data_IF_832198171917
#
_entry.id   IF_832198171917
#
_cell.length_a   1.000
_cell.length_b   1.000
_cell.length_c   1.000
_cell.angle_alpha   90.00
_cell.angle_beta   90.00
_cell.angle_gamma   90.00
#
_symmetry.space_group_name_H-M   'P 1'
#
loop_
_entity.id
_entity.type
_entity.pdbx_description
1 polymer ?
#
# COMPACT_ATOMS: atom_id res chain seq x y z
N UNK A 1 7.34 -0.78 -21.27
CA UNK A 1 7.47 0.70 -21.67
C UNK A 1 8.72 1.10 -21.52
N UNK A 2 9.46 1.68 -23.15
CA UNK A 2 10.45 2.31 -23.52
C UNK A 2 10.39 3.47 -23.18
N UNK A 3 11.82 3.85 -22.79
CA UNK A 3 12.11 5.02 -22.27
C UNK A 3 13.16 5.96 -21.08
N UNK A 4 13.45 6.20 -20.99
CA UNK A 4 15.33 6.97 -20.10
C UNK A 4 14.59 7.58 -19.02
N UNK A 5 13.36 8.12 -19.23
CA UNK A 5 12.76 9.39 -18.43
C UNK A 5 11.98 8.57 -17.20
N UNK A 6 12.01 9.98 -15.57
CA UNK A 6 10.92 9.39 -15.24
C UNK A 6 9.37 9.18 -14.97
N UNK A 7 8.87 8.88 -16.50
CA UNK A 7 7.74 8.87 -16.63
C UNK A 7 7.07 7.77 -16.73
N UNK A 8 8.60 6.91 -16.64
CA UNK A 8 8.02 5.45 -16.72
C UNK A 8 7.29 5.07 -14.90
N UNK A 9 8.43 5.71 -14.32
CA UNK A 9 8.64 5.43 -13.01
C UNK A 9 7.06 5.89 -12.42
N UNK A 10 6.28 7.12 -12.82
CA UNK A 10 5.21 7.64 -12.01
C UNK A 10 4.42 6.30 -13.05
N UNK A 11 4.12 6.19 -14.36
CA UNK A 11 3.46 5.14 -14.61
C UNK A 11 3.64 3.91 -13.76
N UNK A 12 4.69 3.34 -12.92
CA UNK A 12 4.86 2.05 -12.51
C UNK A 12 3.88 2.46 -11.16
N UNK A 13 3.86 3.60 -10.56
CA UNK A 13 3.47 3.76 -8.89
C UNK A 13 2.05 4.05 -9.56
N UNK A 14 1.51 4.38 -10.24
CA UNK A 14 0.08 4.73 -10.40
C UNK A 14 -0.81 3.32 -10.85
N UNK A 15 0.03 2.35 -11.84
CA UNK A 15 -0.40 1.06 -11.67
C UNK A 15 -0.24 0.32 -9.73
N UNK A 16 0.39 0.73 -9.56
CA UNK A 16 0.51 0.30 -7.71
C UNK A 16 -0.20 1.16 -6.91
N UNK A 17 -0.92 2.02 -7.20
CA UNK A 17 -2.11 3.22 -6.33
C UNK A 17 -3.78 2.60 -7.06
N UNK A 18 -3.36 1.68 -8.05
CA UNK A 18 -4.60 1.01 -8.95
C UNK A 18 -4.70 -0.26 -8.00
N UNK A 19 -3.99 -0.60 -7.03
CA UNK A 19 -3.49 -2.12 -6.96
C UNK A 19 -3.43 -3.04 -7.46
N UNK A 20 -2.73 -2.38 -8.36
CA UNK A 20 -2.20 -3.18 -9.57
C UNK A 20 -0.64 -3.67 -9.12
N UNK A 21 -0.69 -5.05 -10.05
CA UNK A 21 1.32 -5.59 -9.63
C UNK A 21 1.88 -5.13 -10.81
N UNK A 22 3.16 -5.07 -9.94
CA UNK A 22 4.29 -4.31 -10.60
C UNK A 22 5.39 -5.39 -10.61
N UNK A 23 5.71 -6.30 -11.85
CA UNK A 23 6.93 -6.84 -12.02
C UNK A 23 7.61 -6.05 -12.89
N UNK A 24 9.15 -6.06 -12.31
CA UNK A 24 9.90 -5.60 -12.88
C UNK A 24 11.18 -6.62 -13.50
N UNK A 25 11.71 -6.70 -14.30
CA UNK A 25 12.36 -7.53 -15.13
C UNK A 25 13.89 -7.16 -14.37
N UNK A 26 14.90 -7.94 -13.75
CA UNK A 26 15.69 -8.21 -12.67
C UNK A 26 16.85 -7.08 -13.81
N UNK A 27 17.22 -6.17 -13.78
CA UNK A 27 17.97 -5.11 -14.42
C UNK A 27 19.36 -5.69 -14.46
N UNK A 28 19.86 -6.61 -13.78
CA UNK A 28 21.26 -7.28 -14.69
C UNK A 28 20.99 -8.43 -15.91
N UNK A 29 19.58 -8.88 -15.87
CA UNK A 29 19.07 -9.32 -17.16
C UNK A 29 18.95 -8.71 -17.90
N UNK A 30 18.60 -7.23 -17.99
CA UNK A 30 18.29 -6.64 -19.23
C UNK A 30 19.18 -5.80 -20.15
N UNK A 31 18.97 -5.44 -21.90
CA UNK A 31 19.89 -5.08 -22.23
C UNK A 31 19.77 -3.17 -22.10
N UNK A 32 18.61 -2.79 -21.08
CA UNK A 32 18.77 -1.18 -20.78
C UNK A 32 18.25 -1.36 -19.19
N UNK A 33 19.13 -0.64 -18.57
CA UNK A 33 18.28 -0.65 -17.14
C UNK A 33 17.98 0.43 -16.32
N UNK A 34 18.18 1.62 -17.14
CA UNK A 34 18.03 2.80 -16.43
C UNK A 34 16.40 3.03 -16.15
N UNK A 35 15.55 2.75 -16.88
CA UNK A 35 14.17 2.80 -16.41
C UNK A 35 13.76 1.63 -15.33
N UNK A 36 14.35 0.59 -15.08
CA UNK A 36 14.31 -1.19 -14.36
C UNK A 36 15.06 -0.02 -12.78
N UNK A 37 15.79 0.41 -12.79
CA UNK A 37 16.73 0.81 -11.51
C UNK A 37 16.07 1.84 -10.89
N UNK A 38 15.33 2.68 -11.69
CA UNK A 38 14.53 3.68 -11.01
C UNK A 38 13.23 3.79 -10.13
N UNK A 39 12.14 2.48 -11.06
CA UNK A 39 11.58 1.93 -10.75
C UNK A 39 11.30 1.55 -9.44
N UNK A 40 12.82 0.06 -9.32
CA UNK A 40 12.76 -0.11 -8.03
C UNK A 40 13.09 0.94 -6.90
N UNK A 41 14.12 2.16 -7.09
CA UNK A 41 14.19 2.99 -6.33
C UNK A 41 13.20 3.71 -5.94
N UNK A 42 11.99 3.57 -6.66
CA UNK A 42 10.64 3.77 -6.29
C UNK A 42 9.43 3.58 -5.16
N UNK A 43 10.08 2.27 -5.04
CA UNK A 43 9.35 1.46 -4.26
C UNK A 43 8.32 1.04 -4.19
N UNK A 44 7.89 1.35 -5.76
CA UNK A 44 6.59 0.55 -6.68
C UNK A 44 7.02 -0.20 -7.23
N UNK A 45 7.94 -1.01 -6.70
CA UNK A 45 8.23 -2.62 -7.31
C UNK A 45 7.05 -3.48 -6.49
N UNK A 46 6.84 -4.49 -6.88
CA UNK A 46 6.01 -5.77 -6.34
C UNK A 46 7.61 -7.11 -6.51
N UNK A 47 8.04 -7.04 -7.46
CA UNK A 47 8.99 -8.18 -7.57
C UNK A 47 9.86 -7.58 -8.35
N UNK A 48 11.22 -8.31 -8.57
CA UNK A 48 12.41 -7.86 -9.45
C UNK A 48 13.05 -9.69 -10.11
N UNK A 49 12.43 -9.99 -11.32
CA UNK A 49 12.55 -10.96 -11.40
C UNK A 49 13.05 -11.25 -13.00
N UNK A 50 14.07 -12.68 -13.37
CA UNK A 50 14.47 -12.65 -14.39
C UNK A 50 13.70 -13.35 -15.13
N UNK A 51 13.31 -13.06 -16.54
CA UNK A 51 13.10 -13.28 -17.79
C UNK A 51 11.96 -14.64 -17.66
N UNK A 52 12.83 -15.76 -17.27
CA UNK A 52 12.38 -17.09 -16.89
C UNK A 52 11.34 -16.89 -15.82
N UNK A 53 11.44 -16.48 -14.80
CA UNK A 53 11.20 -16.58 -13.50
C UNK A 53 9.29 -15.71 -13.98
N UNK A 54 9.95 -14.55 -14.45
CA UNK A 54 8.45 -13.97 -14.90
C UNK A 54 7.44 -14.70 -15.73
N UNK A 55 8.00 -15.49 -16.41
CA UNK A 55 6.93 -16.03 -17.57
C UNK A 55 6.16 -17.88 -16.46
N UNK A 56 7.07 -18.22 -15.20
CA UNK A 56 6.74 -18.94 -14.44
C UNK A 56 5.56 -18.06 -13.43
N UNK A 57 6.29 -16.99 -12.90
CA UNK A 57 5.01 -16.52 -12.24
C UNK A 57 3.88 -16.20 -12.92
N UNK A 58 3.68 -15.42 -13.86
CA UNK A 58 2.75 -14.98 -15.22
C UNK A 58 1.74 -16.40 -15.42
N UNK A 59 2.26 -17.79 -15.41
CA UNK A 59 1.77 -19.15 -15.64
C UNK A 59 0.94 -19.52 -14.23
N UNK A 60 1.73 -19.36 -13.23
CA UNK A 60 0.81 -19.18 -12.14
C UNK A 60 -0.20 -18.34 -11.74
N UNK A 61 0.06 -17.12 -12.27
CA UNK A 61 -1.70 -16.15 -12.21
C UNK A 61 -2.32 -16.17 -12.83
N UNK A 62 -1.90 -17.10 -14.35
CA UNK A 62 -3.34 -16.66 -15.74
C UNK A 62 -3.77 -18.55 -14.99
N UNK A 63 -3.33 -19.16 -14.36
CA UNK A 63 -3.82 -20.40 -13.67
C UNK A 63 -4.08 -19.96 -12.22
N UNK A 64 -4.86 -18.98 -12.12
CA UNK A 64 -5.94 -19.02 -11.16
C UNK A 64 -6.97 -19.81 -11.78
N UNK A 65 -6.86 -21.53 -11.60
CA UNK A 65 -7.53 -22.24 -11.45
C UNK A 65 -8.91 -21.48 -10.40
N UNK A 66 -10.34 -22.11 -10.88
CA UNK A 66 -11.49 -22.07 -10.21
C UNK A 66 -10.37 -23.43 -8.66
N UNK A 67 -9.88 -22.58 -7.37
CA UNK A 67 -9.62 -22.77 -6.12
C UNK A 67 -9.73 -24.47 -6.53
N UNK A 68 -8.87 -25.47 -5.99
CA UNK A 68 -9.31 -26.35 -5.47
C UNK A 68 -9.52 -26.17 -4.29
N UNK A 69 -11.05 -27.16 -3.78
CA UNK A 69 -11.51 -27.09 -2.64
C UNK A 69 -10.30 -27.03 -1.56
N UNK A 70 -9.28 -28.30 -1.94
CA UNK A 70 -8.23 -28.35 -1.11
C UNK A 70 -7.20 -27.28 -0.97
N UNK A 71 -7.00 -26.12 -2.02
CA UNK A 71 -6.07 -24.87 -1.78
C UNK A 71 -7.00 -23.95 -1.14
N UNK A 72 -8.62 -24.08 -1.49
CA UNK A 72 -9.37 -22.87 -0.76
C UNK A 72 -9.06 -23.32 0.87
N UNK A 73 -9.32 -24.68 1.23
CA UNK A 73 -9.39 -25.09 2.96
C UNK A 73 -7.92 -24.63 3.23
N UNK A 74 -6.38 -24.64 2.22
CA UNK A 74 -4.91 -24.41 3.01
C UNK A 74 -5.30 -23.26 3.25
N UNK A 75 -5.81 -21.58 2.41
CA UNK A 75 -5.26 -20.56 2.29
C UNK A 75 -6.36 -20.30 3.61
N UNK A 76 -7.60 -21.06 4.04
CA UNK A 76 -8.39 -20.82 5.14
C UNK A 76 -7.49 -21.35 6.45
N UNK A 77 -6.83 -22.18 6.18
CA UNK A 77 -6.08 -22.19 7.78
C UNK A 77 -4.72 -21.84 7.85
N UNK A 78 -4.27 -21.08 6.32
CA UNK A 78 -3.13 -19.97 6.58
C UNK A 78 -3.88 -18.73 7.66
N UNK A 79 -5.12 -17.86 6.60
CA UNK A 79 -5.82 -17.14 7.89
C UNK A 79 -6.42 -16.79 9.21
N UNK A 80 -6.31 -18.40 9.78
CA UNK A 80 -6.43 -18.49 11.07
C UNK A 80 -5.54 -18.80 11.42
N UNK A 81 -4.06 -19.27 11.16
CA UNK A 81 -2.93 -19.07 11.37
C UNK A 81 -2.49 -17.44 12.33
N UNK A 82 -2.75 -16.57 11.09
CA UNK A 82 -2.81 -15.12 11.20
C UNK A 82 -3.56 -14.51 12.05
N UNK A 83 -4.86 -15.27 12.52
CA UNK A 83 -5.80 -14.89 13.54
C UNK A 83 -5.47 -15.02 14.71
N UNK A 84 -4.64 -15.98 15.17
CA UNK A 84 -4.34 -16.06 16.45
C UNK A 84 -3.06 -15.57 16.77
N UNK A 85 -2.20 -15.39 15.56
CA UNK A 85 -0.93 -14.79 16.08
C UNK A 85 -1.03 -13.36 15.85
N UNK A 86 -1.58 -12.98 15.26
CA UNK A 86 -1.82 -11.40 15.01
C UNK A 86 -3.74 -10.74 15.47
N UNK A 87 -3.52 -9.60 16.33
CA UNK A 87 -4.79 -8.90 15.85
C UNK A 87 -5.64 -8.80 15.08
N UNK A 88 -5.59 -8.91 13.63
CA UNK A 88 -6.14 -8.51 12.36
C UNK A 88 -6.73 -9.76 11.63
N UNK A 89 -7.79 -9.92 11.73
CA UNK A 89 -9.04 -10.49 11.11
C UNK A 89 -9.45 -10.30 9.03
N UNK A 90 -8.44 -10.82 8.72
CA UNK A 90 -8.10 -10.81 7.26
C UNK A 90 -9.39 -11.73 6.53
N UNK A 91 -10.51 -12.18 6.94
CA UNK A 91 -11.51 -13.12 6.68
C UNK A 91 -12.56 -12.17 5.34
N UNK A 92 -12.75 -10.69 5.51
CA UNK A 92 -13.69 -10.19 4.80
C UNK A 92 -12.26 -9.47 3.40
N UNK A 93 -11.22 -9.35 3.40
CA UNK A 93 -10.45 -9.25 2.49
C UNK A 93 -10.67 -9.92 0.89
N UNK A 94 -10.54 -9.34 -0.01
CA UNK A 94 -10.61 -9.86 -0.95
C UNK A 94 -9.65 -11.05 -1.69
N UNK A 95 -9.87 -11.90 -1.53
CA UNK A 95 -9.36 -13.18 -1.77
C UNK A 95 -8.26 -12.94 -2.97
N UNK A 96 -8.71 -12.93 -4.18
CA UNK A 96 -7.55 -12.63 -5.53
C UNK A 96 -6.70 -11.44 -4.64
N UNK A 97 -6.67 -10.75 -3.92
CA UNK A 97 -5.54 -9.80 -2.55
C UNK A 97 -4.39 -11.01 -2.11
N UNK A 98 -5.12 -11.49 -1.27
CA UNK A 98 -4.57 -12.12 -0.31
C UNK A 98 -3.91 -13.51 -1.49
N UNK A 99 -4.41 -14.17 -2.02
CA UNK A 99 -3.72 -15.38 -2.67
C UNK A 99 -2.41 -14.30 -3.47
N UNK A 100 -2.79 -13.41 -4.05
CA UNK A 100 -1.98 -12.74 -4.89
C UNK A 100 -0.29 -12.28 -3.84
N UNK A 101 -0.63 -11.65 -2.81
CA UNK A 101 0.34 -11.33 -1.67
C UNK A 101 0.83 -12.33 -1.13
N UNK A 102 0.26 -14.10 -0.91
CA UNK A 102 0.61 -14.94 -0.62
C UNK A 102 1.28 -15.97 -1.05
N UNK A 103 1.13 -16.04 -2.64
CA UNK A 103 2.11 -16.23 -3.67
C UNK A 103 3.41 -15.63 -3.91
N UNK A 104 3.32 -14.54 -3.40
CA UNK A 104 4.64 -13.69 -3.38
C UNK A 104 5.78 -13.87 -2.09
N UNK A 105 4.91 -14.12 -0.74
CA UNK A 105 5.69 -14.56 0.27
C UNK A 105 6.04 -16.19 -0.34
N UNK A 106 5.81 -17.05 -0.91
CA UNK A 106 5.75 -18.57 -0.94
C UNK A 106 7.27 -18.38 -2.11
N UNK A 107 7.32 -17.26 -2.99
CA UNK A 107 7.96 -17.29 -4.33
C UNK A 107 9.31 -16.75 -3.78
N UNK A 108 9.70 -16.04 -2.43
CA UNK A 108 10.52 -14.94 -2.24
C UNK A 108 11.07 -16.42 -1.45
N UNK A 109 10.49 -17.74 -0.53
CA UNK A 109 10.97 -18.60 0.24
C UNK A 109 10.69 -20.05 -0.88
N UNK A 110 10.86 -19.43 -2.25
CA UNK A 110 10.99 -20.94 -2.78
C UNK A 110 9.91 -21.86 -2.78
N UNK A 111 8.84 -21.44 -2.33
CA UNK A 111 7.97 -22.56 -1.66
C UNK A 111 6.59 -22.54 -3.14
N UNK A 112 6.78 -23.76 -3.54
CA UNK A 112 5.58 -23.69 -4.58
C UNK A 112 4.27 -24.40 -4.18
N UNK A 113 4.12 -24.31 -2.96
CA UNK A 113 2.73 -25.85 -2.46
C UNK A 113 2.51 -25.42 -1.09
N UNK A 114 1.02 -24.65 -1.07
CA UNK A 114 0.54 -23.95 0.40
C UNK A 114 0.55 -25.38 1.04
N UNK A 115 0.50 -26.54 1.55
CA UNK A 115 0.86 -27.20 2.27
C UNK A 115 2.30 -27.16 3.04
N UNK A 116 3.39 -27.06 2.14
CA UNK A 116 4.45 -27.06 2.53
C UNK A 116 4.81 -25.61 3.00
N UNK A 117 4.01 -24.11 2.92
CA UNK A 117 4.47 -23.25 3.86
C UNK A 117 3.20 -23.17 4.48
N UNK A 118 2.60 -24.13 4.73
CA UNK A 118 1.76 -24.05 6.13
C UNK A 118 2.70 -24.32 7.37
N UNK A 119 3.44 -25.58 7.26
CA UNK A 119 4.30 -26.32 7.81
C UNK A 119 5.67 -25.21 8.16
N UNK A 120 6.25 -24.32 7.12
CA UNK A 120 6.83 -23.04 7.01
C UNK A 120 6.46 -22.00 7.96
N UNK A 121 5.39 -21.98 8.13
CA UNK A 121 4.35 -20.92 9.00
C UNK A 121 4.38 -21.25 10.44
N UNK A 122 4.23 -22.57 10.55
CA UNK A 122 3.97 -23.44 11.86
C UNK A 122 5.55 -23.27 12.47
N UNK A 123 6.55 -23.41 11.65
CA UNK A 123 7.76 -22.98 12.19
C UNK A 123 8.61 -21.58 12.47
N UNK A 124 7.85 -20.96 11.91
CA UNK A 124 8.60 -19.44 11.98
C UNK A 124 7.68 -18.70 12.15
N UNK A 125 6.98 -18.42 13.58
CA UNK A 125 6.03 -17.55 13.95
C UNK A 125 6.61 -15.72 13.28
N UNK A 126 8.32 -15.41 12.84
CA UNK A 126 8.29 -14.43 12.58
C UNK A 126 7.53 -13.91 10.87
N UNK A 127 7.66 -15.14 10.29
CA UNK A 127 7.03 -15.27 9.24
C UNK A 127 5.66 -14.89 8.75
N UNK A 128 4.70 -14.96 9.63
CA UNK A 128 3.33 -15.18 10.26
C UNK A 128 3.19 -13.05 10.30
N UNK A 129 4.09 -12.43 11.29
CA UNK A 129 4.14 -11.27 11.14
C UNK A 129 4.11 -10.34 10.07
N UNK A 130 5.21 -11.31 9.25
CA UNK A 130 5.81 -10.38 7.91
C UNK A 130 4.54 -10.77 7.14
N UNK A 131 3.37 -11.53 6.76
CA UNK A 131 2.43 -11.99 6.23
C UNK A 131 1.61 -11.18 6.15
N UNK A 132 1.21 -11.20 7.75
CA UNK A 132 0.10 -10.02 8.03
C UNK A 132 0.61 -8.20 8.16
N UNK A 133 1.66 -8.13 8.03
CA UNK A 133 2.19 -7.01 7.30
C UNK A 133 1.94 -7.17 5.65
N UNK A 134 2.23 -7.47 5.27
CA UNK A 134 2.01 -7.57 3.58
C UNK A 134 0.73 -7.51 3.31
N UNK A 135 -0.51 -8.34 4.06
CA UNK A 135 -1.51 -8.30 3.83
C UNK A 135 -2.22 -6.36 3.73
N UNK A 136 -1.93 -5.68 4.86
CA UNK A 136 -1.89 -4.53 5.30
C UNK A 136 -1.42 -3.45 3.90
N UNK A 137 -2.28 -3.04 3.20
CA UNK A 137 -1.80 -1.76 2.19
C UNK A 137 -1.25 -0.38 2.45
N UNK A 138 0.32 -0.83 2.85
CA UNK A 138 0.88 0.24 3.68
C UNK A 138 1.21 1.14 2.32
N UNK A 139 0.21 2.40 1.75
CA UNK A 139 0.57 3.12 0.87
C UNK A 139 -0.12 3.80 1.09
N UNK A 140 0.11 4.62 2.84
CA UNK A 140 -0.51 6.07 2.48
C UNK A 140 0.61 7.35 2.27
N UNK A 141 -0.10 8.30 1.35
CA UNK A 141 0.78 9.77 1.25
C UNK A 141 0.04 10.74 1.54
N UNK A 142 0.89 11.89 2.07
CA UNK A 142 0.26 13.20 2.37
C UNK A 142 -0.96 13.52 1.20
N UNK A 143 -2.11 14.07 1.55
CA UNK A 143 -3.11 14.89 0.16
C UNK A 143 -3.61 13.52 -0.33
N UNK A 144 -3.85 12.44 -0.17
CA UNK A 144 -3.97 11.45 -1.66
C UNK A 144 -4.81 11.82 -2.49
N UNK A 145 -6.14 12.77 -2.21
CA UNK A 145 -6.74 13.32 -3.22
C UNK A 145 -6.80 14.62 -3.00
N UNK A 146 -5.83 15.53 -3.87
CA UNK A 146 -6.11 16.89 -3.69
C UNK A 146 -7.18 18.08 -3.63
N UNK A 147 -8.47 17.44 -4.72
CA UNK A 147 -9.46 17.81 -5.35
C UNK A 147 -10.51 17.69 -4.32
N UNK A 148 -10.57 16.55 -3.38
CA UNK A 148 -11.20 16.63 -2.37
C UNK A 148 -10.59 17.19 -0.92
N UNK A 149 -9.65 17.81 -0.83
CA UNK A 149 -8.65 18.74 -0.02
C UNK A 149 -9.38 20.18 -0.42
N UNK A 150 -9.03 20.25 -1.77
CA UNK A 150 -9.15 21.69 -1.98
C UNK A 150 -10.85 21.80 -1.83
N UNK A 151 -11.84 20.74 -2.53
CA UNK A 151 -13.38 20.88 -1.95
C UNK A 151 -13.63 21.42 -0.46
N UNK A 152 -13.10 20.74 0.37
CA UNK A 152 -12.94 20.74 1.90
C UNK A 152 -12.46 22.17 2.24
N UNK A 153 -11.44 22.81 1.33
CA UNK A 153 -11.16 24.33 1.84
C UNK A 153 -11.98 24.95 1.32
N UNK A 154 -12.70 24.94 0.06
CA UNK A 154 -12.96 25.59 -0.42
C UNK A 154 -15.08 25.91 -0.28
N UNK A 155 -15.42 24.95 0.47
CA UNK A 155 -17.21 25.07 0.55
C UNK A 155 -17.31 24.18 2.05
N UNK A 156 -16.15 23.05 2.01
CA UNK A 156 -16.70 22.51 3.59
C UNK A 156 -16.45 23.42 4.97
N UNK A 157 -15.40 23.68 4.58
CA UNK A 157 -14.85 25.06 5.96
C UNK A 157 -15.51 26.03 6.19
N UNK A 158 -15.91 26.68 4.99
CA UNK A 158 -16.24 28.25 4.96
C UNK A 158 -18.01 27.58 5.46
N UNK A 159 -18.46 26.62 5.12
CA UNK A 159 -20.30 26.47 5.38
C UNK A 159 -20.20 25.97 7.04
N UNK A 160 -19.05 25.08 7.72
CA UNK A 160 -18.98 24.99 9.34
C UNK A 160 -19.02 25.97 10.05
N UNK A 161 -17.76 27.30 9.47
CA UNK A 161 -17.72 28.64 9.84
C UNK A 161 -18.79 29.34 10.37
N UNK A 162 -19.40 29.68 8.41
CA UNK A 162 -20.67 30.76 9.22
C UNK A 162 -21.81 29.85 9.97
N UNK A 163 -21.80 28.55 10.24
CA UNK A 163 -23.15 27.79 11.11
C UNK A 163 -22.82 27.96 12.46
N UNK A 164 -21.15 28.37 12.86
CA UNK A 164 -20.91 28.50 13.96
C UNK A 164 -20.99 29.45 15.15
N UNK A 165 -20.86 29.76 16.26
CA UNK A 165 -21.22 30.70 16.89
C UNK A 165 -19.46 30.77 17.16
N UNK A 166 -18.93 32.70 17.50
CA UNK A 166 -17.60 32.58 17.90
C UNK A 166 -17.19 32.01 19.15
N UNK A 167 -16.23 31.16 19.06
CA UNK A 167 -15.55 30.60 20.16
C UNK A 167 -15.72 28.84 20.28
N UNK A 168 -17.19 28.15 19.01
CA UNK A 168 -17.50 27.29 19.37
C UNK A 168 -16.36 25.77 18.92
N UNK A 169 -15.42 25.06 18.88
CA UNK A 169 -14.31 24.23 18.58
C UNK A 169 -15.04 23.83 17.66
N UNK A 170 -14.33 23.50 16.29
CA UNK A 170 -14.40 22.75 15.22
C UNK A 170 -13.60 20.98 15.42
N UNK A 171 -14.57 20.54 15.99
CA UNK A 171 -13.89 18.77 15.36
C UNK A 171 -13.64 18.19 14.55
N UNK A 172 -12.57 17.81 13.71
CA UNK A 172 -12.81 16.93 12.73
C UNK A 172 -12.16 15.50 13.01
N UNK A 173 -12.72 14.10 12.75
CA UNK A 173 -12.23 13.15 12.81
C UNK A 173 -12.13 12.53 11.92
N UNK A 174 -10.72 12.02 11.55
CA UNK A 174 -10.04 11.59 10.82
C UNK A 174 -10.32 10.33 10.73
N UNK A 175 -11.20 9.08 10.13
CA UNK A 175 -10.57 7.98 10.20
C UNK A 175 -10.07 7.41 8.96
N UNK A 176 -9.10 5.89 9.48
CA UNK A 176 -7.96 5.96 8.46
C UNK A 176 -6.48 6.30 8.26
N UNK A 177 -6.35 7.14 9.19
CA UNK A 177 -4.99 7.60 9.42
C UNK A 177 -3.99 7.08 10.42
N UNK A 178 -3.81 5.54 10.50
CA UNK A 178 -2.76 5.22 11.18
C UNK A 178 -1.51 4.60 11.02
N UNK A 179 -0.74 5.04 10.15
CA UNK A 179 0.92 4.94 9.84
C UNK A 179 1.56 6.00 9.66
N UNK A 180 2.83 5.58 10.16
CA UNK A 180 4.09 6.31 10.71
C UNK A 180 3.55 7.52 11.50
N UNK A 181 4.47 7.68 12.49
CA UNK A 181 4.67 8.51 13.37
C UNK A 181 5.61 9.50 12.74
N UNK A 182 4.95 11.00 12.39
CA UNK A 182 5.45 11.94 12.26
C UNK A 182 4.58 13.00 12.00
N UNK A 183 3.99 13.43 13.11
CA UNK A 183 3.47 14.56 12.95
C UNK A 183 3.64 15.60 12.53
N UNK A 184 3.25 15.79 11.82
CA UNK A 184 3.05 17.48 10.41
C UNK A 184 1.61 17.70 10.70
N UNK A 185 0.61 16.96 10.83
CA UNK A 185 -0.78 18.14 10.57
C UNK A 185 -0.86 19.03 11.46
N UNK A 186 -0.62 19.37 12.70
CA UNK A 186 -0.78 20.13 13.65
C UNK A 186 0.08 22.02 12.82
N UNK A 187 1.44 21.83 12.56
CA UNK A 187 1.44 22.35 12.07
C UNK A 187 1.15 23.75 10.70
N UNK A 188 0.52 23.39 10.04
CA UNK A 188 0.08 24.00 8.13
C UNK A 188 -1.19 24.66 8.57
N UNK A 189 -1.92 23.86 9.84
CA UNK A 189 -3.67 24.69 10.05
C UNK A 189 -3.31 25.94 10.76
N UNK A 190 -2.50 26.06 11.31
CA UNK A 190 -1.85 27.39 12.31
C UNK A 190 -1.68 28.76 11.41
N UNK A 191 -1.04 28.58 10.15
CA UNK A 191 0.02 29.23 9.39
C UNK A 191 -1.06 29.89 8.43
N UNK A 192 -2.30 28.84 8.34
CA UNK A 192 -3.38 29.58 7.54
C UNK A 192 -4.07 30.49 7.71
N UNK A 193 -4.58 30.87 9.20
CA UNK A 193 -5.46 31.07 10.22
C UNK A 193 -4.90 32.82 10.63
N UNK A 194 -3.33 32.96 10.29
CA UNK A 194 -2.57 34.04 10.91
C UNK A 194 -2.53 35.30 10.37
N UNK A 195 -3.00 35.26 8.48
CA UNK A 195 -2.80 36.17 7.56
C UNK A 195 -3.84 37.32 7.67
N UNK A 196 -3.67 38.26 8.37
CA UNK A 196 -4.54 39.36 8.41
C UNK A 196 -4.11 39.90 10.07
N UNK A 197 -3.66 41.06 9.59
CA UNK A 197 -3.66 42.41 10.90
C UNK A 197 -2.62 41.93 12.25
N UNK A 198 -1.18 42.45 11.92
CA UNK A 198 -0.86 43.79 12.89
C UNK A 198 0.36 44.44 12.65
N UNK A 199 0.37 45.59 11.41
CA UNK A 199 1.04 46.59 11.48
C UNK A 199 0.97 47.31 12.69
N UNK A 200 2.44 47.78 13.58
CA UNK A 200 1.88 48.66 14.73
C UNK A 200 2.08 48.46 15.68
N UNK A 201 3.26 48.73 16.97
CA UNK A 201 3.83 49.69 17.65
C UNK A 201 4.92 49.21 18.46
N UNK A 202 5.95 50.06 18.30
CA UNK A 202 6.88 50.45 18.83
C UNK A 202 6.85 50.02 20.50
N UNK A 203 7.96 49.60 21.08
CA UNK A 203 8.67 49.64 22.14
C UNK A 203 9.77 48.45 22.34
#
# INVERSE_FOLDING_TARGET
MSGTGSDGTKGVCSIKKADGMVIIQDPASAKYNGMLTSAIESGCSDYILKPEQIIRYLKQINQIPALNASEEANIQEILELINTETPFDFSNYKRPTIIRRLLKRMGHHHIDAFSDYILFLKENTSEITLLSNEFLINVTWFFRDAEAFNYIKEHVIPDIVQRKQQDDPIKIWSVGLCYRRRSVFSRHCSEGLSGRNRQAANC
#
